data_IF_506647252387
#
_entry.id   IF_506647252387
#
_cell.length_a   1.000
_cell.length_b   1.000
_cell.length_c   1.000
_cell.angle_alpha   90.00
_cell.angle_beta   90.00
_cell.angle_gamma   90.00
#
_symmetry.space_group_name_H-M   'P 1'
#
loop_
_entity.id
_entity.type
_entity.pdbx_description
1 polymer ?
#
# COMPACT_ATOMS: atom_id res chain seq x y z
N UNK A 1 -14.68 -12.95 6.59
CA UNK A 1 -14.50 -13.74 5.40
C UNK A 1 -13.22 -12.44 4.89
N UNK A 2 -11.72 -12.38 5.80
CA UNK A 2 -10.94 -11.02 5.12
C UNK A 2 -10.22 -11.28 4.26
N UNK A 3 -10.54 -11.52 2.98
CA UNK A 3 -9.89 -11.94 2.05
C UNK A 3 -9.37 -10.38 0.76
N UNK A 4 -9.56 -9.34 1.16
CA UNK A 4 -9.92 -8.52 -0.10
C UNK A 4 -8.95 -7.07 0.14
N UNK A 5 -7.94 -7.60 1.49
CA UNK A 5 -7.14 -6.05 2.04
C UNK A 5 -6.16 -6.64 1.31
N UNK A 6 -5.58 -7.25 0.49
CA UNK A 6 -3.82 -7.20 0.10
C UNK A 6 -4.19 -6.01 -1.21
N UNK A 7 -3.92 -5.19 -1.22
CA UNK A 7 -3.20 -4.38 -2.18
C UNK A 7 -3.43 -4.99 -4.05
N UNK A 8 -4.29 -4.30 -4.19
CA UNK A 8 -4.28 -4.04 -5.77
C UNK A 8 -3.13 -3.64 -6.42
N UNK A 9 -1.91 -4.27 -6.05
CA UNK A 9 -0.42 -3.39 -6.92
C UNK A 9 -0.47 -4.51 -7.74
N UNK A 10 -1.24 -5.72 -7.63
CA UNK A 10 -0.34 -6.91 -9.00
C UNK A 10 -1.38 -7.19 -9.56
N UNK A 11 -2.75 -7.23 -9.48
CA UNK A 11 -3.43 -7.37 -10.45
C UNK A 11 -3.54 -6.22 -11.62
N UNK A 12 -3.33 -6.78 -12.88
CA UNK A 12 -3.09 -6.06 -13.63
C UNK A 12 -4.66 -5.03 -14.25
N UNK A 13 -5.25 -4.86 -13.14
CA UNK A 13 -6.64 -4.14 -13.42
C UNK A 13 -6.11 -3.20 -12.41
N UNK A 14 -5.19 -2.60 -11.77
CA UNK A 14 -5.17 -1.45 -10.66
C UNK A 14 -5.12 -0.21 -11.49
N UNK A 15 -6.33 0.43 -11.19
CA UNK A 15 -6.26 2.13 -12.43
C UNK A 15 -4.70 2.76 -11.45
N UNK A 16 -4.77 3.51 -12.83
CA UNK A 16 -3.68 4.28 -12.93
C UNK A 16 -3.83 5.62 -11.48
N UNK A 17 -4.67 6.17 -11.45
CA UNK A 17 -4.90 6.65 -10.16
C UNK A 17 -4.81 6.25 -8.78
N UNK A 18 -5.39 4.92 -8.54
CA UNK A 18 -4.77 3.96 -7.21
C UNK A 18 -3.54 4.22 -7.11
N UNK A 19 -2.60 3.80 -8.23
CA UNK A 19 -1.01 4.01 -7.94
C UNK A 19 -0.55 5.53 -7.39
N UNK A 20 -1.24 6.63 -8.02
CA UNK A 20 -0.58 8.05 -7.17
C UNK A 20 -1.06 8.06 -6.18
N UNK A 21 -2.45 7.49 -5.60
CA UNK A 21 -2.84 7.95 -4.43
C UNK A 21 -1.85 7.37 -3.44
N UNK A 22 -1.50 5.98 -3.38
CA UNK A 22 -0.32 5.05 -2.95
C UNK A 22 0.91 6.09 -2.87
N UNK A 23 1.40 6.50 -3.79
CA UNK A 23 2.94 7.39 -4.28
C UNK A 23 2.54 8.84 -2.78
N UNK A 24 1.53 9.11 -3.52
CA UNK A 24 1.53 10.30 -2.59
C UNK A 24 1.69 10.30 -1.26
N UNK A 25 0.48 8.99 -0.46
CA UNK A 25 1.07 8.80 1.12
C UNK A 25 1.94 8.69 1.48
N UNK A 26 2.89 8.06 0.71
CA UNK A 26 4.19 7.44 1.27
C UNK A 26 4.89 8.43 0.78
N UNK A 27 5.19 9.67 0.17
CA UNK A 27 6.07 11.05 -0.21
C UNK A 27 5.43 11.22 1.24
N UNK A 28 4.46 11.52 1.78
CA UNK A 28 3.68 12.56 2.64
C UNK A 28 4.13 11.96 4.02
N UNK A 29 4.14 10.40 4.68
CA UNK A 29 4.90 10.30 5.45
C UNK A 29 6.35 10.11 5.50
N UNK A 30 7.05 10.11 4.09
CA UNK A 30 8.77 10.38 4.11
C UNK A 30 9.30 11.60 5.27
N UNK A 31 8.32 12.86 4.55
CA UNK A 31 8.54 14.23 5.08
C UNK A 31 7.91 14.72 6.32
N UNK A 32 7.25 13.40 7.07
CA UNK A 32 6.25 13.72 8.60
C UNK A 32 5.27 14.41 8.21
N UNK A 33 4.44 14.75 7.12
CA UNK A 33 3.33 15.29 7.39
C UNK A 33 1.77 14.52 8.14
N UNK A 34 2.24 13.35 8.84
CA UNK A 34 1.29 12.75 9.05
C UNK A 34 1.79 13.35 11.15
N UNK A 35 2.73 14.07 11.83
CA UNK A 35 2.61 14.58 13.37
C UNK A 35 1.34 14.50 13.26
N UNK A 36 1.61 13.66 14.36
CA UNK A 36 -0.05 14.08 15.70
C UNK A 36 -1.30 12.87 15.12
N UNK A 37 -1.10 12.67 14.25
CA UNK A 37 -1.77 11.05 13.50
C UNK A 37 -1.24 10.04 13.62
N UNK A 38 -0.20 9.70 14.34
CA UNK A 38 0.72 8.61 14.32
C UNK A 38 -0.11 6.94 14.30
N UNK A 39 -1.24 6.90 14.95
CA UNK A 39 -2.60 5.94 15.30
C UNK A 39 -3.68 5.89 14.38
N UNK A 40 -3.50 6.57 13.82
CA UNK A 40 -4.94 7.15 12.28
C UNK A 40 -4.48 6.14 11.50
N UNK A 41 -5.66 6.30 10.73
CA UNK A 41 -5.89 5.73 9.32
C UNK A 41 -6.25 7.05 8.43
N UNK A 42 -5.19 7.30 7.47
CA UNK A 42 -5.32 8.13 6.43
C UNK A 42 -6.49 7.43 5.32
N UNK A 43 -7.04 8.37 4.67
CA UNK A 43 -8.18 8.12 3.43
C UNK A 43 -7.16 9.49 2.25
N UNK A 44 -6.96 8.63 0.93
CA UNK A 44 -5.99 9.65 0.56
C UNK A 44 -7.28 8.91 -1.05
N UNK A 45 -7.54 10.62 -1.86
CA UNK A 45 -7.81 10.91 -2.98
C UNK A 45 -7.81 11.36 -3.78
N UNK A 46 -7.77 11.47 -5.00
CA UNK A 46 -6.63 12.44 -6.12
C UNK A 46 -5.57 12.87 -5.30
N UNK A 47 -4.84 12.47 -4.80
CA UNK A 47 -4.01 12.94 -4.20
C UNK A 47 -3.58 13.97 -2.96
N UNK A 48 -4.81 13.67 -2.65
CA UNK A 48 -4.94 14.88 -1.35
C UNK A 48 -5.83 13.33 -0.22
N UNK A 49 -5.07 14.13 0.51
CA UNK A 49 -5.68 13.60 2.35
C UNK A 49 -7.16 14.03 2.43
N UNK A 50 -8.38 13.51 2.30
CA UNK A 50 -9.34 13.49 2.70
C UNK A 50 -10.16 13.48 4.12
N UNK A 51 -9.79 12.36 4.93
CA UNK A 51 -9.86 12.66 6.01
C UNK A 51 -8.72 11.44 6.90
N UNK A 52 -8.35 11.92 8.43
CA UNK A 52 -7.68 11.26 9.55
C UNK A 52 -8.79 10.48 10.49
N UNK A 53 -8.85 8.75 10.66
CA UNK A 53 -9.89 8.57 11.80
C UNK A 53 -9.60 7.32 11.82
N UNK A 54 -10.43 5.71 11.36
CA UNK A 54 -10.56 4.97 11.95
C UNK A 54 -10.07 3.89 10.97
N UNK A 55 -9.38 3.10 10.49
CA UNK A 55 -10.38 1.95 10.04
C UNK A 55 -11.45 2.01 9.43
N UNK A 56 -11.70 2.45 8.52
CA UNK A 56 -13.47 1.46 7.59
C UNK A 56 -13.65 0.46 7.95
N UNK A 57 -15.17 0.00 7.85
CA UNK A 57 -15.27 -1.51 7.85
C UNK A 57 -15.10 -1.58 6.40
N UNK A 58 -15.55 -2.92 6.35
CA UNK A 58 -15.89 -3.62 4.70
C UNK A 58 -17.23 -3.09 4.08
N UNK A 59 -17.86 -3.05 5.04
CA UNK A 59 -19.07 -1.82 4.33
C UNK A 59 -18.99 -0.53 4.03
N UNK A 60 -18.52 0.04 5.37
CA UNK A 60 -17.87 1.74 4.77
C UNK A 60 -16.93 1.59 3.36
N UNK A 61 -16.26 0.76 2.81
CA UNK A 61 -15.19 0.87 2.25
C UNK A 61 -15.91 0.71 0.75
N UNK A 62 -17.13 -0.57 0.60
CA UNK A 62 -17.39 -0.72 -0.45
C UNK A 62 -18.52 0.80 -1.02
N UNK A 63 -19.32 1.09 0.31
CA UNK A 63 -19.90 2.57 -0.18
C UNK A 63 -18.94 3.97 -1.02
N UNK A 64 -17.52 3.74 -0.16
CA UNK A 64 -16.98 4.81 -0.27
C UNK A 64 -16.16 4.59 -2.14
N UNK A 65 -15.74 3.34 -2.11
CA UNK A 65 -15.36 2.70 -3.82
C UNK A 65 -16.41 3.20 -4.90
N UNK A 66 -17.96 2.87 -4.23
CA UNK A 66 -18.85 2.99 -5.33
C UNK A 66 -19.21 4.35 -5.77
N UNK A 67 -18.30 5.15 -4.78
CA UNK A 67 -18.60 7.01 -5.11
C UNK A 67 -17.15 7.39 -5.60
N UNK A 68 -16.21 6.74 -5.07
CA UNK A 68 -14.76 7.49 -5.06
C UNK A 68 -13.70 6.23 -5.87
N UNK A 69 -14.19 5.83 -6.73
CA UNK A 69 -13.15 4.85 -7.33
C UNK A 69 -11.43 5.34 -7.26
N UNK A 70 -10.87 4.47 -6.33
CA UNK A 70 -9.29 4.65 -6.67
C UNK A 70 -8.80 4.99 -5.42
N UNK A 71 -9.54 5.26 -4.23
CA UNK A 71 -9.78 5.78 -3.30
C UNK A 71 -8.71 4.78 -2.10
N UNK A 72 -7.73 5.69 -1.46
CA UNK A 72 -6.95 4.11 -0.76
C UNK A 72 -7.58 4.75 0.69
N UNK A 73 -7.08 3.98 2.20
CA UNK A 73 -7.01 4.19 3.09
C UNK A 73 -5.58 3.56 4.08
N UNK A 74 -4.81 3.69 4.37
CA UNK A 74 -3.38 3.32 4.92
C UNK A 74 -2.88 3.81 6.42
N UNK A 75 -2.66 2.76 7.36
CA UNK A 75 -2.46 3.19 8.51
C UNK A 75 -1.24 3.86 8.49
N UNK A 76 -0.95 5.20 9.14
CA UNK A 76 0.01 5.98 9.37
C UNK A 76 1.06 4.80 10.19
N UNK A 77 1.27 4.21 10.97
CA UNK A 77 1.66 3.67 11.76
C UNK A 77 2.17 2.36 11.03
N UNK A 78 2.77 2.28 9.66
CA UNK A 78 2.76 0.65 9.09
C UNK A 78 3.39 -0.34 9.94
N UNK A 79 3.31 -0.26 11.28
CA UNK A 79 3.82 -1.66 11.72
C UNK A 79 2.50 -2.19 12.25
N UNK A 80 1.58 -1.51 11.95
CA UNK A 80 -0.47 -1.96 12.10
C UNK A 80 -0.71 -3.47 11.27
N UNK A 81 0.50 -3.00 10.16
CA UNK A 81 -0.13 -3.52 8.47
C UNK A 81 0.23 -5.19 9.18
N UNK A 82 -0.53 -5.76 8.55
CA UNK A 82 -0.50 -7.28 8.79
C UNK A 82 1.51 -7.29 8.12
N UNK A 83 1.94 -8.42 8.66
CA UNK A 83 3.42 -8.45 8.10
C UNK A 83 3.19 -9.73 7.02
N UNK A 84 3.28 -9.50 5.78
CA UNK A 84 3.21 -11.19 5.42
C UNK A 84 4.24 -12.02 5.19
N UNK A 85 3.87 -13.43 5.31
CA UNK A 85 5.18 -13.93 5.50
C UNK A 85 6.70 -13.80 4.98
N UNK A 86 8.00 -13.52 5.63
CA UNK A 86 9.16 -13.02 4.74
C UNK A 86 8.89 -14.44 3.21
N UNK A 87 9.33 -13.98 1.92
CA UNK A 87 9.18 -14.42 0.96
C UNK A 87 10.77 -14.76 0.80
N UNK A 88 10.87 -16.02 0.27
CA UNK A 88 12.13 -16.65 0.50
C UNK A 88 12.89 -15.58 -1.02
N UNK A 89 13.38 -15.12 -0.68
CA UNK A 89 14.33 -14.52 -1.94
C UNK A 89 15.33 -15.78 -2.46
N UNK A 90 14.90 -15.74 -3.75
CA UNK A 90 15.73 -16.21 -4.89
C UNK A 90 17.66 -15.77 -5.57
N UNK A 91 18.05 -16.35 -4.27
CA UNK A 91 19.39 -15.80 -4.53
C UNK A 91 19.76 -16.69 -6.02
N UNK A 92 19.85 -15.49 -6.86
CA UNK A 92 20.25 -15.96 -8.27
C UNK A 92 21.74 -15.98 -8.67
N UNK A 93 22.33 -17.19 -8.27
CA UNK A 93 23.77 -17.54 -8.70
C UNK A 93 24.24 -16.96 -10.08
N UNK A 94 24.74 -15.82 -10.37
CA UNK A 94 25.19 -15.80 -11.71
C UNK A 94 26.22 -17.03 -12.00
N UNK A 95 26.39 -17.28 -13.02
CA UNK A 95 26.93 -18.42 -13.98
C UNK A 95 27.98 -17.62 -14.42
N UNK A 96 29.24 -17.25 -13.75
CA UNK A 96 30.18 -16.37 -14.22
C UNK A 96 31.49 -17.39 -14.26
N UNK A 97 31.32 -18.15 -13.00
CA UNK A 97 32.66 -18.77 -12.62
C UNK A 97 32.74 -19.65 -13.46
N UNK A 98 32.26 -19.93 -14.60
CA UNK A 98 32.28 -21.70 -15.01
C UNK A 98 33.48 -21.35 -16.26
N UNK A 99 33.95 -20.75 -16.35
CA UNK A 99 34.31 -20.51 -18.01
C UNK A 99 36.41 -19.72 -17.48
N UNK A 100 36.76 -20.20 -16.18
CA UNK A 100 38.14 -19.94 -16.07
C UNK A 100 38.59 -21.80 -15.96
N UNK A 101 38.62 -22.39 -16.98
CA UNK A 101 39.54 -23.35 -16.76
C UNK A 101 38.80 -24.22 -17.93
N UNK A 102 39.31 -24.04 -19.20
CA UNK A 102 38.97 -25.12 -20.83
C UNK A 102 40.30 -23.85 -21.45
#
# INVERSE_FOLDING_TARGET
MRRHCFFRITDYESNIDDVHNIIFFYNALDIGEFLGHENDWVTVYNQEIIEYGKEYSDDELIQIFEKMSGVIQLPVNQKSLPRSEKRKMVTTRRIIDVFRNM
#
